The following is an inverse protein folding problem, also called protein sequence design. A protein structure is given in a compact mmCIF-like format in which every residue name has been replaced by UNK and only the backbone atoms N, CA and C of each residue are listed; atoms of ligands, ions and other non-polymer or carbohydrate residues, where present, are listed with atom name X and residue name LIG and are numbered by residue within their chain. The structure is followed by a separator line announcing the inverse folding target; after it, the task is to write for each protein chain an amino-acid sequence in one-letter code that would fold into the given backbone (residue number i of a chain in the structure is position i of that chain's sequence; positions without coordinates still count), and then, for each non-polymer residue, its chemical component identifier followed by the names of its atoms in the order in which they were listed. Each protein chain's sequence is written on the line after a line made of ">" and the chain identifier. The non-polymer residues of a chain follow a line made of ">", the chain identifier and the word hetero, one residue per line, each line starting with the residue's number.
data_IF_518205844958
#
_entry.id   IF_518205844958
#
_cell.length_a   1.000
_cell.length_b   1.000
_cell.length_c   1.000
_cell.angle_alpha   90.00
_cell.angle_beta   90.00
_cell.angle_gamma   90.00
#
_symmetry.space_group_name_H-M   'P 1'
#
loop_
_entity.id
_entity.type
_entity.pdbx_description
1 polymer ?
#
# COMPACT_ATOMS: atom_id res chain seq x y z
N UNK A 1 -8.23 -3.16 -18.18
CA UNK A 1 -8.56 -3.80 -17.47
C UNK A 1 -9.88 -4.11 -16.24
N UNK A 2 -10.24 -4.71 -16.26
CA UNK A 2 -11.72 -5.03 -15.56
C UNK A 2 -11.87 -4.13 -14.08
N UNK A 3 -12.56 -3.51 -14.68
CA UNK A 3 -13.28 -2.63 -13.13
C UNK A 3 -13.35 -3.36 -12.33
N UNK A 4 -13.04 -3.34 -11.12
CA UNK A 4 -13.26 -3.87 -9.76
C UNK A 4 -13.98 -2.70 -8.46
N UNK A 5 -15.30 -2.09 -8.91
CA UNK A 5 -15.17 -1.00 -8.52
C UNK A 5 -15.93 -1.02 -7.10
N UNK A 6 -16.38 -2.08 -6.85
CA UNK A 6 -17.08 -2.63 -5.68
C UNK A 6 -15.89 -2.68 -4.42
N UNK A 7 -14.76 -3.05 -5.07
CA UNK A 7 -13.92 -3.67 -3.71
C UNK A 7 -13.52 -2.12 -4.00
N UNK A 8 -12.81 -1.62 -5.01
CA UNK A 8 -12.30 -0.65 -4.60
C UNK A 8 -12.72 0.81 -4.01
N UNK A 9 -14.19 0.71 -4.40
CA UNK A 9 -15.29 1.84 -3.43
C UNK A 9 -14.76 1.61 -2.13
N UNK A 10 -15.15 0.09 -1.76
CA UNK A 10 -15.17 -0.01 -0.70
C UNK A 10 -13.42 0.04 0.11
N UNK A 11 -12.38 0.00 -0.34
CA UNK A 11 -11.13 0.58 -0.14
C UNK A 11 -11.21 2.06 0.26
N UNK A 12 -11.85 2.50 -0.38
CA UNK A 12 -11.56 4.23 -0.57
C UNK A 12 -12.62 4.41 0.29
N UNK A 13 -13.49 4.30 0.81
CA UNK A 13 -14.53 4.74 2.08
C UNK A 13 -14.17 4.72 2.95
N UNK A 14 -13.40 3.62 3.27
CA UNK A 14 -12.47 3.42 4.41
C UNK A 14 -11.01 3.88 4.37
N UNK A 15 -10.93 4.74 3.54
CA UNK A 15 -9.24 5.41 3.57
C UNK A 15 -9.56 6.72 4.21
N UNK A 16 -8.19 6.76 4.90
CA UNK A 16 -8.02 8.15 6.07
C UNK A 16 -8.47 7.83 7.43
N UNK A 17 -9.26 6.53 7.74
CA UNK A 17 -9.54 6.81 9.35
C UNK A 17 -8.95 6.38 10.34
N UNK A 18 -7.58 5.98 9.96
CA UNK A 18 -6.83 6.02 11.11
C UNK A 18 -6.99 4.49 11.35
N UNK A 19 -7.55 3.52 10.70
CA UNK A 19 -7.69 2.07 11.27
C UNK A 19 -6.48 1.50 10.05
N UNK A 20 -5.45 0.48 10.43
CA UNK A 20 -5.36 -0.91 9.43
C UNK A 20 -6.04 -1.42 8.45
N UNK A 21 -6.18 -1.64 6.89
CA UNK A 21 -7.03 -2.05 6.34
C UNK A 21 -6.35 -3.82 6.14
N UNK A 22 -7.03 -4.66 6.35
CA UNK A 22 -6.57 -6.20 5.69
C UNK A 22 -7.32 -6.44 4.58
N UNK A 23 -6.81 -6.50 3.74
CA UNK A 23 -7.67 -7.68 2.46
C UNK A 23 -7.34 -9.33 2.08
N UNK A 24 -8.30 -9.71 2.98
CA UNK A 24 -8.05 -11.05 3.14
C UNK A 24 -8.78 -12.05 1.40
N UNK A 25 -8.55 -13.12 1.38
CA UNK A 25 -8.67 -13.75 0.51
C UNK A 25 -7.87 -14.69 -0.37
N UNK A 26 -8.73 -15.70 -1.28
CA UNK A 26 -8.50 -16.90 -1.75
C UNK A 26 -6.81 -16.93 -2.72
N UNK A 27 -6.15 -17.56 -3.21
CA UNK A 27 -5.08 -17.27 -3.60
C UNK A 27 -5.44 -17.07 -5.23
N UNK A 28 -5.04 -16.18 -5.90
CA UNK A 28 -5.32 -15.94 -7.28
C UNK A 28 -6.44 -15.47 -7.29
N UNK A 29 -7.23 -14.69 -6.24
CA UNK A 29 -8.64 -13.97 -6.51
C UNK A 29 -8.27 -12.20 -7.13
N UNK A 30 -6.85 -11.74 -7.07
CA UNK A 30 -6.49 -10.08 -7.51
C UNK A 30 -6.78 -9.57 -6.83
N UNK A 31 -5.72 -10.10 -5.37
CA UNK A 31 -5.86 -8.90 -4.14
C UNK A 31 -4.47 -7.94 -4.28
N UNK A 32 -3.37 -8.57 -4.94
CA UNK A 32 -2.57 -7.41 -5.94
C UNK A 32 -2.62 -6.51 -6.66
N UNK A 33 -3.44 -7.07 -7.54
CA UNK A 33 -4.06 -6.56 -8.39
C UNK A 33 -4.46 -5.01 -8.05
N UNK A 34 -5.62 -5.42 -6.77
CA UNK A 34 -7.13 -4.41 -6.05
C UNK A 34 -5.55 -3.24 -5.08
N UNK A 35 -4.69 -3.75 -4.73
CA UNK A 35 -3.90 -2.86 -3.84
C UNK A 35 -2.83 -1.98 -4.71
N UNK A 36 -2.01 -3.32 -5.23
CA UNK A 36 -1.01 -2.30 -5.98
C UNK A 36 -1.01 -1.61 -7.18
N UNK A 37 -2.46 -1.88 -7.95
CA UNK A 37 -2.36 -1.39 -9.58
C UNK A 37 -3.78 -0.44 -8.84
N UNK A 38 -4.69 -0.83 -8.60
CA UNK A 38 -6.25 0.14 -8.81
C UNK A 38 -6.02 1.10 -8.02
N UNK A 39 -5.87 0.50 -6.99
CA UNK A 39 -6.17 1.30 -5.61
C UNK A 39 -4.82 2.70 -5.72
N UNK A 40 -3.32 1.64 -6.07
CA UNK A 40 -2.45 2.79 -6.35
C UNK A 40 -2.42 3.99 -7.14
N UNK A 41 -3.54 3.60 -8.47
CA UNK A 41 -3.64 4.50 -9.55
C UNK A 41 -4.48 5.32 -8.80
N UNK A 42 -5.36 4.94 -8.24
CA UNK A 42 -6.36 5.76 -7.15
C UNK A 42 -5.89 6.96 -6.49
N UNK A 43 -4.84 6.25 -6.14
CA UNK A 43 -4.29 7.24 -5.05
C UNK A 43 -3.16 8.60 -5.83
N UNK A 44 -3.06 8.10 -7.00
CA UNK A 44 -2.22 8.84 -7.83
C UNK A 44 -3.00 10.20 -8.58
N UNK A 45 -4.10 9.52 -8.72
CA UNK A 45 -5.07 10.26 -9.11
C UNK A 45 -6.03 11.94 -8.26
N UNK A 46 -6.11 11.35 -7.42
CA UNK A 46 -6.10 12.47 -6.09
C UNK A 46 -4.70 12.76 -5.73
N UNK A 47 -3.73 12.98 -6.50
CA UNK A 47 -2.93 14.07 -6.23
C UNK A 47 -1.63 13.66 -5.46
N UNK A 48 -2.24 12.46 -4.78
CA UNK A 48 -0.68 12.06 -3.66
C UNK A 48 0.15 11.55 -4.61
N UNK A 49 1.69 12.20 -4.58
CA UNK A 49 2.82 12.28 -5.15
C UNK A 49 3.23 10.55 -4.80
N UNK A 50 3.79 9.78 -5.69
CA UNK A 50 4.40 8.36 -5.58
C UNK A 50 5.20 8.24 -4.25
N UNK A 51 5.88 9.49 -4.07
CA UNK A 51 7.00 9.38 -2.92
C UNK A 51 6.71 9.65 -1.56
N UNK A 52 5.06 10.03 -1.81
CA UNK A 52 4.19 9.47 -0.38
C UNK A 52 3.67 8.35 0.10
N UNK A 53 3.56 7.22 -0.98
CA UNK A 53 3.45 6.40 -1.14
C UNK A 53 4.18 5.06 -1.02
N UNK A 54 4.49 4.44 0.27
CA UNK A 54 5.20 2.69 0.62
C UNK A 54 4.48 1.47 -0.21
N UNK A 55 5.29 0.99 -1.01
CA UNK A 55 4.84 -0.22 -2.01
C UNK A 55 5.93 -1.41 -1.10
N UNK A 56 5.50 -2.39 -0.71
CA UNK A 56 6.53 -3.18 -0.12
C UNK A 56 5.69 -4.53 -0.89
N UNK A 57 5.97 -5.37 -1.67
CA UNK A 57 5.75 -6.85 -2.40
C UNK A 57 6.73 -7.70 -1.51
N UNK A 58 6.25 -8.09 -0.49
CA UNK A 58 6.97 -8.84 0.77
C UNK A 58 6.97 -10.84 -0.40
N UNK A 59 6.30 -10.92 -1.00
CA UNK A 59 6.74 -12.28 -1.77
C UNK A 59 7.60 -11.91 -3.05
N UNK A 60 7.78 -10.58 -3.23
CA UNK A 60 9.01 -10.82 -4.25
C UNK A 60 10.24 -10.96 -3.37
N UNK A 61 11.23 -11.94 -4.56
CA UNK A 61 12.35 -11.96 -3.39
C UNK A 61 13.56 -10.74 -3.61
N UNK A 62 13.21 -9.82 -3.79
CA UNK A 62 14.48 -8.27 -3.59
C UNK A 62 13.76 -7.97 -2.50
N UNK A 63 12.57 -8.56 -2.16
CA UNK A 63 11.76 -7.77 -0.03
C UNK A 63 11.71 -8.63 0.54
N UNK A 64 12.66 -10.40 0.21
CA UNK A 64 12.54 -11.07 1.46
C UNK A 64 13.05 -10.56 2.63
N UNK A 65 14.06 -9.75 2.72
CA UNK A 65 14.57 -9.30 4.33
C UNK A 65 13.35 -8.87 4.65
N UNK A 66 12.62 -8.18 4.48
CA UNK A 66 11.83 -7.16 4.59
C UNK A 66 10.40 -8.20 5.72
N UNK A 67 10.92 -9.43 5.07
CA UNK A 67 10.07 -10.24 6.23
C UNK A 67 10.06 -10.46 7.53
N UNK A 68 11.35 -10.17 7.63
CA UNK A 68 11.69 -9.91 9.41
C UNK A 68 11.38 -8.22 9.84
N UNK A 69 10.04 -8.38 10.86
CA UNK A 69 9.79 -7.28 11.64
C UNK A 69 10.63 -5.71 11.86
N UNK A 70 12.16 -6.42 12.23
CA UNK A 70 13.04 -5.45 12.49
C UNK A 70 13.33 -4.57 11.53
N UNK A 71 13.59 -5.43 10.62
CA UNK A 71 14.42 -5.03 9.29
C UNK A 71 13.67 -4.09 8.39
N UNK A 72 12.33 -4.43 8.63
CA UNK A 72 10.67 -3.73 7.93
C UNK A 72 10.75 -2.61 8.70
N UNK A 73 10.44 -2.55 10.13
CA UNK A 73 10.58 -1.31 11.24
C UNK A 73 11.62 -0.06 10.60
N UNK A 74 12.80 -0.81 10.95
CA UNK A 74 13.64 0.59 10.46
C UNK A 74 14.09 0.89 9.09
N UNK A 75 13.34 0.06 8.14
CA UNK A 75 13.30 0.60 6.71
C UNK A 75 12.37 1.74 6.61
N UNK A 76 11.00 1.24 6.70
CA UNK A 76 9.98 2.24 6.83
C UNK A 76 10.56 3.40 7.58
N UNK A 77 10.99 3.50 8.94
CA UNK A 77 11.19 4.80 9.85
C UNK A 77 12.87 5.32 9.36
N UNK A 78 13.37 4.85 8.11
CA UNK A 78 14.87 5.24 6.97
C UNK A 78 13.51 6.43 6.26
N UNK A 79 12.14 5.95 5.87
CA UNK A 79 11.78 6.67 4.85
C UNK A 79 11.10 7.97 5.45
N UNK A 80 10.32 7.35 6.62
CA UNK A 80 9.51 8.75 6.65
C UNK A 80 10.22 10.03 7.70
N UNK A 81 11.39 9.48 8.32
CA UNK A 81 12.22 10.13 8.84
C UNK A 81 13.20 11.12 8.05
N UNK A 82 13.06 10.81 6.76
CA UNK A 82 14.31 11.41 5.62
C UNK A 82 12.98 12.42 5.66
N UNK A 83 11.98 12.28 5.17
CA UNK A 83 10.55 12.94 5.02
C UNK A 83 9.93 13.68 5.95
N UNK A 84 10.55 14.81 6.55
CA UNK A 84 10.24 15.03 8.01
C UNK A 84 8.79 15.85 8.26
N UNK A 85 8.12 16.26 6.93
CA UNK A 85 7.14 17.27 6.67
C UNK A 85 5.63 17.06 5.97
N UNK A 86 5.87 15.53 5.69
CA UNK A 86 4.45 15.18 4.98
C UNK A 86 3.94 13.99 5.23
N UNK A 87 2.44 13.77 5.23
CA UNK A 87 1.74 12.35 5.67
C UNK A 87 2.29 11.03 4.38
N UNK A 88 2.91 9.96 5.02
CA UNK A 88 2.93 9.00 4.34
C UNK A 88 2.02 7.99 4.25
N UNK A 89 1.69 7.28 3.05
CA UNK A 89 0.23 6.28 3.03
C UNK A 89 1.19 4.54 2.86
N UNK A 90 1.31 3.82 3.52
CA UNK A 90 2.01 2.38 3.35
C UNK A 90 0.88 2.08 2.70
N UNK A 91 1.66 1.11 1.82
CA UNK A 91 0.76 -0.32 0.59
C UNK A 91 1.27 -1.41 0.82
#
# INVERSE_FOLDING_TARGET
>A
MIKRDYYLNRLIHNMWNGEIKVITGIRRCGKSVLLFDLFYEYLLSQDIKEEQIIRLELDQRKYYKYRNPITLCDYVDSIVNSKKKQNSICL
#
